data_IF_687441217444
#
_entry.id   IF_687441217444
#
_cell.length_a   1.000
_cell.length_b   1.000
_cell.length_c   1.000
_cell.angle_alpha   90.00
_cell.angle_beta   90.00
_cell.angle_gamma   90.00
#
_symmetry.space_group_name_H-M   'P 1'
#
loop_
_entity.id
_entity.type
_entity.pdbx_description
1 polymer ?
#
# COMPACT_ATOMS: atom_id res chain seq x y z
N UNK A 1 19.33 1.15 0.42
CA UNK A 1 19.14 1.73 -0.98
C UNK A 1 19.43 0.71 -2.23
N UNK A 2 17.61 0.47 -2.46
CA UNK A 2 17.93 -1.31 -3.39
C UNK A 2 18.62 -0.72 -4.73
N UNK A 3 19.37 -1.17 -5.04
CA UNK A 3 19.82 -0.74 -6.39
C UNK A 3 19.27 -0.91 -7.78
N UNK A 4 17.90 -0.03 -8.00
CA UNK A 4 17.59 -0.25 -9.02
C UNK A 4 18.35 -0.03 -10.41
N UNK A 5 18.20 -1.27 -11.40
CA UNK A 5 18.39 -0.94 -12.60
C UNK A 5 18.07 0.31 -13.42
N UNK A 6 18.70 0.62 -14.32
CA UNK A 6 18.36 1.74 -15.24
C UNK A 6 16.72 1.41 -16.33
N UNK A 7 16.91 0.33 -16.24
CA UNK A 7 15.42 -0.35 -17.03
C UNK A 7 14.56 -0.35 -16.09
N UNK A 8 14.43 -0.24 -14.78
CA UNK A 8 13.73 -0.74 -13.49
C UNK A 8 13.04 0.77 -13.50
N UNK A 9 14.12 2.14 -13.36
CA UNK A 9 14.11 3.58 -13.44
C UNK A 9 13.33 3.73 -14.39
N UNK A 10 13.32 3.38 -16.07
CA UNK A 10 12.97 4.05 -17.54
C UNK A 10 11.34 3.47 -17.61
N UNK A 11 11.47 1.93 -16.98
CA UNK A 11 9.83 1.08 -17.02
C UNK A 11 8.67 2.50 -16.55
N UNK A 12 9.06 3.52 -15.15
CA UNK A 12 8.03 3.76 -14.26
C UNK A 12 6.98 4.97 -14.93
N UNK A 13 7.25 5.11 -16.06
CA UNK A 13 6.43 6.35 -16.55
C UNK A 13 5.57 5.79 -17.35
N UNK A 14 5.91 4.80 -18.33
CA UNK A 14 4.67 4.26 -18.78
C UNK A 14 3.56 3.37 -18.19
N UNK A 15 4.38 2.84 -16.99
CA UNK A 15 3.56 1.57 -15.82
C UNK A 15 2.47 3.07 -15.13
N UNK A 16 3.14 4.54 -15.36
CA UNK A 16 2.18 5.93 -14.32
C UNK A 16 1.13 5.69 -15.41
N UNK A 17 1.02 5.94 -16.75
CA UNK A 17 0.59 5.93 -17.27
C UNK A 17 -0.51 5.93 -17.64
N UNK A 18 -0.41 4.08 -17.85
CA UNK A 18 -1.30 3.06 -17.59
C UNK A 18 -2.30 2.91 -16.40
N UNK A 19 -1.62 3.13 -15.17
CA UNK A 19 -2.91 4.03 -13.78
C UNK A 19 -3.16 5.14 -13.85
N UNK A 20 -2.94 5.60 -14.59
CA UNK A 20 -3.61 7.59 -14.17
C UNK A 20 -4.41 7.10 -15.93
N UNK A 21 -4.22 6.74 -16.81
CA UNK A 21 -5.36 6.85 -18.06
C UNK A 21 -6.18 6.00 -17.81
N UNK A 22 -5.75 4.80 -17.76
CA UNK A 22 -6.45 3.65 -17.80
C UNK A 22 -6.77 2.85 -16.49
N UNK A 23 -6.91 3.79 -15.40
CA UNK A 23 -7.21 3.03 -13.69
C UNK A 23 -6.42 1.65 -13.47
N UNK A 24 -5.49 1.27 -13.98
CA UNK A 24 -4.54 0.13 -14.20
C UNK A 24 -4.64 0.06 -12.73
N UNK A 25 -4.25 0.39 -11.77
CA UNK A 25 -3.96 0.00 -9.50
C UNK A 25 -4.90 -0.64 -9.57
N UNK A 26 -6.63 -0.37 -10.38
CA UNK A 26 -7.82 -1.16 -9.73
C UNK A 26 -7.70 -2.42 -10.90
N UNK A 27 -6.95 -3.08 -11.65
CA UNK A 27 -6.95 -4.32 -12.31
C UNK A 27 -6.35 -5.49 -11.00
N UNK A 28 -6.15 -6.84 -11.55
CA UNK A 28 -5.88 -7.71 -10.91
C UNK A 28 -4.64 -7.76 -10.96
N UNK A 29 -3.89 -8.56 -9.90
CA UNK A 29 -2.52 -8.55 -9.90
C UNK A 29 -2.08 -9.01 -11.57
N UNK A 30 -2.40 -10.11 -12.07
CA UNK A 30 -2.09 -10.95 -12.66
C UNK A 30 -1.82 -9.91 -13.88
N UNK A 31 -3.03 -8.99 -14.08
CA UNK A 31 -3.18 -8.14 -15.44
C UNK A 31 -1.85 -6.47 -15.49
N UNK A 32 -2.17 -6.71 -13.72
CA UNK A 32 -0.53 -5.39 -13.65
C UNK A 32 0.74 -5.85 -14.01
N UNK A 33 0.93 -6.98 -14.08
CA UNK A 33 2.26 -7.57 -13.64
C UNK A 33 2.72 -7.69 -14.92
N UNK A 34 1.56 -8.32 -15.66
CA UNK A 34 1.58 -8.44 -17.30
C UNK A 34 1.77 -6.55 -18.23
N UNK A 35 1.22 -6.24 -17.74
CA UNK A 35 1.53 -4.84 -18.29
C UNK A 35 2.61 -4.21 -17.82
N UNK A 36 3.05 -4.37 -16.62
CA UNK A 36 4.75 -3.85 -16.21
C UNK A 36 5.84 -4.86 -16.67
N UNK A 37 5.74 -6.23 -17.03
CA UNK A 37 6.27 -6.56 -17.84
C UNK A 37 6.72 -6.47 -18.97
N UNK A 38 5.61 -6.09 -20.05
CA UNK A 38 5.39 -5.38 -21.19
C UNK A 38 6.96 -3.75 -21.03
N UNK A 39 6.26 -3.01 -20.58
CA UNK A 39 6.82 -1.74 -19.92
C UNK A 39 8.06 -2.10 -19.19
N UNK A 40 8.79 -3.55 -19.26
CA UNK A 40 9.94 -3.58 -18.82
C UNK A 40 10.98 -3.87 -19.84
N UNK A 41 10.83 -4.32 -20.86
CA UNK A 41 10.91 -5.29 -22.10
C UNK A 41 11.74 -3.74 -22.81
N UNK A 42 13.12 -3.95 -23.47
CA UNK A 42 14.02 -2.85 -24.05
C UNK A 42 13.06 -2.51 -25.01
N UNK A 43 12.72 -3.35 -25.95
CA UNK A 43 12.13 -3.06 -27.07
C UNK A 43 10.61 -2.05 -26.94
N UNK A 44 9.58 -2.42 -25.66
CA UNK A 44 8.96 -1.21 -25.73
C UNK A 44 9.47 0.28 -25.31
N UNK A 45 10.45 -0.03 -24.04
CA UNK A 45 11.17 1.60 -24.05
C UNK A 45 11.83 2.25 -24.53
N UNK A 46 12.62 1.76 -25.78
CA UNK A 46 12.96 2.71 -27.12
C UNK A 46 12.24 2.65 -28.36
N UNK A 47 10.76 1.79 -28.35
CA UNK A 47 9.48 2.77 -29.13
C UNK A 47 9.12 3.72 -28.08
N UNK A 48 8.55 3.58 -26.83
CA UNK A 48 8.31 4.24 -26.04
C UNK A 48 8.73 6.17 -25.78
N UNK A 49 10.33 5.98 -25.65
CA UNK A 49 10.89 7.20 -25.46
C UNK A 49 11.23 7.09 -26.57
N UNK A 50 11.69 6.38 -27.66
CA UNK A 50 11.60 7.62 -29.25
C UNK A 50 10.39 7.99 -29.55
N UNK A 51 9.46 7.51 -29.44
CA UNK A 51 7.88 8.23 -30.09
C UNK A 51 8.26 9.88 -28.83
N UNK A 52 7.92 9.82 -28.02
CA UNK A 52 8.69 11.14 -27.01
C UNK A 52 9.31 11.94 -27.60
N UNK A 53 10.38 11.35 -27.76
CA UNK A 53 11.25 11.99 -28.51
C UNK A 53 11.36 12.63 -29.76
N UNK A 54 10.90 11.69 -30.58
CA UNK A 54 9.90 11.85 -32.45
C UNK A 54 9.34 12.84 -31.92
N UNK A 55 8.26 12.88 -31.12
CA UNK A 55 6.97 13.94 -30.93
C UNK A 55 7.48 15.30 -30.51
N UNK A 56 8.69 15.02 -29.65
CA UNK A 56 9.30 16.93 -29.12
C UNK A 56 9.73 17.53 -29.85
N UNK A 57 10.84 16.98 -30.83
CA UNK A 57 11.45 17.21 -31.86
C UNK A 57 10.87 17.65 -33.45
N UNK A 58 9.26 16.81 -33.68
CA UNK A 58 8.64 17.49 -34.16
C UNK A 58 8.15 18.74 -34.13
N UNK A 59 7.17 18.93 -32.87
CA UNK A 59 6.88 19.99 -32.26
C UNK A 59 7.69 21.02 -32.18
N UNK A 60 8.82 21.09 -31.72
CA UNK A 60 9.91 21.99 -31.98
C UNK A 60 10.14 22.87 -32.83
N UNK A 61 10.17 21.65 -33.86
CA UNK A 61 11.03 22.39 -35.36
C UNK A 61 9.58 22.86 -36.05
N UNK A 62 7.82 22.58 -35.98
CA UNK A 62 6.73 23.22 -36.26
C UNK A 62 6.70 23.98 -35.37
N UNK A 63 6.98 24.60 -34.32
CA UNK A 63 6.22 25.25 -33.07
C UNK A 63 6.15 26.83 -33.78
N UNK A 64 7.05 27.08 -34.30
CA UNK A 64 6.64 28.23 -35.26
C UNK A 64 5.19 28.76 -36.04
N UNK A 65 5.14 27.54 -36.58
CA UNK A 65 4.03 27.19 -37.79
C UNK A 65 3.14 26.96 -37.32
N UNK A 66 2.92 26.38 -36.09
CA UNK A 66 1.80 25.43 -35.34
C UNK A 66 0.58 26.71 -35.00
N UNK A 67 -0.63 26.36 -35.18
CA UNK A 67 -1.45 27.04 -34.69
C UNK A 67 -1.78 27.07 -33.51
N UNK A 68 -2.27 27.83 -32.27
CA UNK A 68 -2.17 27.73 -30.72
C UNK A 68 -2.56 26.64 -30.24
N UNK A 69 -3.82 26.08 -30.33
CA UNK A 69 -3.81 24.23 -30.15
C UNK A 69 -2.85 23.27 -29.37
N UNK A 70 -2.19 23.37 -31.04
CA UNK A 70 -0.99 22.74 -30.93
C UNK A 70 -0.42 23.05 -30.34
N UNK A 71 0.41 24.47 -29.95
CA UNK A 71 1.36 24.92 -29.37
C UNK A 71 1.08 24.27 -27.59
N UNK A 72 -0.49 24.48 -27.23
CA UNK A 72 -1.29 24.55 -26.43
C UNK A 72 -0.95 22.94 -25.92
N UNK A 73 -1.00 22.00 -26.54
CA UNK A 73 -1.61 20.28 -26.56
C UNK A 73 0.24 20.11 -26.08
N UNK A 74 1.30 20.60 -26.84
CA UNK A 74 2.48 20.57 -26.79
C UNK A 74 3.06 20.79 -25.34
N UNK A 75 2.17 22.30 -24.74
CA UNK A 75 2.98 22.77 -23.18
C UNK A 75 2.94 21.87 -22.44
N UNK A 76 1.31 21.17 -22.82
CA UNK A 76 0.27 20.31 -21.32
C UNK A 76 1.53 18.90 -21.90
N UNK A 77 2.00 18.63 -22.81
CA UNK A 77 2.55 17.46 -23.14
C UNK A 77 3.84 17.40 -22.64
N UNK A 78 4.60 18.41 -22.48
CA UNK A 78 5.89 18.47 -22.05
C UNK A 78 6.10 18.73 -20.56
N UNK A 79 4.60 19.29 -19.94
CA UNK A 79 4.47 19.45 -18.41
C UNK A 79 4.20 18.15 -17.95
N UNK A 80 3.63 17.30 -18.62
CA UNK A 80 3.59 15.90 -18.38
C UNK A 80 4.64 15.34 -17.97
N UNK A 81 5.28 15.17 -19.18
CA UNK A 81 6.70 14.36 -19.59
C UNK A 81 7.62 14.72 -18.46
N UNK A 82 7.75 16.46 -18.20
CA UNK A 82 8.50 16.82 -17.21
C UNK A 82 8.07 16.12 -15.49
N UNK A 83 6.54 16.34 -15.38
CA UNK A 83 6.11 16.19 -13.67
C UNK A 83 6.20 14.30 -13.61
N UNK A 84 6.21 13.59 -14.99
CA UNK A 84 6.77 12.20 -14.53
C UNK A 84 7.87 12.22 -14.99
N UNK A 85 9.04 12.73 -15.39
CA UNK A 85 10.06 12.40 -15.22
C UNK A 85 10.82 12.44 -13.08
N UNK A 86 10.01 13.89 -12.60
CA UNK A 86 10.23 13.71 -11.51
C UNK A 86 9.83 12.78 -10.26
N UNK A 87 9.07 11.68 -11.14
CA UNK A 87 8.45 10.50 -10.54
C UNK A 87 9.36 9.08 -10.36
N UNK A 88 10.28 9.75 -11.72
CA UNK A 88 11.34 8.23 -11.55
C UNK A 88 12.12 8.39 -10.70
N UNK A 89 12.51 8.72 -9.84
CA UNK A 89 13.66 8.69 -8.59
C UNK A 89 12.57 7.87 -7.42
N UNK A 90 11.37 8.27 -7.50
CA UNK A 90 10.96 7.30 -6.36
C UNK A 90 10.08 5.98 -6.52
N UNK A 91 10.27 5.77 -5.26
CA UNK A 91 9.74 3.69 -5.68
C UNK A 91 8.53 3.62 -6.04
N UNK A 92 8.34 2.30 -7.17
CA UNK A 92 7.55 1.86 -7.47
C UNK A 92 7.31 0.61 -6.81
N UNK A 93 6.21 0.57 -5.49
CA UNK A 93 5.79 -0.67 -5.15
C UNK A 93 5.31 -1.92 -5.74
N UNK A 94 5.55 -1.86 -7.26
CA UNK A 94 4.92 -3.19 -8.13
C UNK A 94 3.12 -3.26 -8.39
N UNK A 95 2.88 -4.44 -8.21
CA UNK A 95 1.45 -4.37 -8.65
C UNK A 95 0.55 -5.08 -7.19
N UNK A 96 1.26 -4.80 -6.29
CA UNK A 96 0.70 -5.38 -4.53
C UNK A 96 0.00 -3.62 -3.81
N UNK A 97 0.07 -2.89 -4.05
CA UNK A 97 0.33 -1.47 -3.54
C UNK A 97 -0.58 -0.90 -4.23
N UNK A 98 -2.18 -0.64 -3.40
CA UNK A 98 -3.27 0.26 -4.55
C UNK A 98 -2.97 1.40 -4.76
N UNK A 99 -2.42 2.23 -3.05
CA UNK A 99 -3.22 3.82 -3.04
C UNK A 99 -1.29 4.08 -2.81
N UNK A 100 -0.31 3.57 -2.89
CA UNK A 100 1.53 4.00 -2.79
C UNK A 100 1.41 5.32 -4.06
N UNK A 101 1.16 4.69 -5.14
CA UNK A 101 1.35 6.16 -5.66
C UNK A 101 0.52 7.09 -5.50
N UNK A 102 -0.63 7.65 -5.26
CA UNK A 102 -1.25 8.54 -4.99
C UNK A 102 -0.53 9.79 -4.59
N UNK A 103 0.12 9.61 -3.70
CA UNK A 103 1.01 11.14 -3.56
C UNK A 103 1.93 11.68 -4.26
N UNK A 104 2.57 10.51 -5.28
CA UNK A 104 3.33 11.34 -6.16
C UNK A 104 2.45 11.65 -7.43
N UNK A 105 1.24 11.19 -8.05
CA UNK A 105 1.37 11.22 -9.72
C UNK A 105 0.05 12.43 -9.31
N UNK A 106 -0.32 13.14 -8.56
CA UNK A 106 -1.47 14.69 -7.99
C UNK A 106 -0.76 15.56 -9.35
N UNK A 107 0.58 15.95 -9.17
CA UNK A 107 0.54 17.01 -10.24
C UNK A 107 0.94 16.64 -11.80
N UNK A 108 1.07 15.29 -11.98
CA UNK A 108 1.01 14.51 -13.54
C UNK A 108 -0.09 14.19 -14.01
N UNK A 109 -0.90 13.94 -13.28
CA UNK A 109 -2.91 13.90 -13.32
C UNK A 109 -3.23 14.85 -14.44
N UNK A 110 -3.24 16.34 -13.71
CA UNK A 110 -3.73 17.34 -14.16
C UNK A 110 -3.32 17.61 -15.64
N UNK A 111 -1.96 17.37 -15.99
CA UNK A 111 -1.14 17.59 -17.63
C UNK A 111 -1.87 16.59 -18.25
N UNK A 112 -1.85 15.25 -17.33
CA UNK A 112 -1.88 13.51 -18.42
C UNK A 112 -3.31 13.66 -18.82
N UNK A 113 -4.36 13.96 -17.94
CA UNK A 113 -5.64 13.85 -18.08
C UNK A 113 -6.13 14.92 -19.46
N UNK A 114 -5.90 16.09 -19.11
CA UNK A 114 -5.63 17.47 -20.29
C UNK A 114 -5.87 17.00 -21.91
N UNK A 115 -4.43 16.15 -21.74
CA UNK A 115 -4.11 15.25 -23.00
C UNK A 115 -5.36 14.62 -23.81
N UNK A 116 -5.45 13.77 -23.52
CA UNK A 116 -7.00 13.27 -24.09
C UNK A 116 -7.86 13.35 -24.46
N UNK A 117 -8.78 14.63 -23.10
CA UNK A 117 -9.55 15.31 -23.48
C UNK A 117 -9.57 16.32 -24.64
N UNK A 118 -8.22 17.14 -25.06
CA UNK A 118 -7.65 17.94 -25.95
C UNK A 118 -7.89 17.08 -27.18
N UNK A 119 -7.19 15.92 -27.14
CA UNK A 119 -7.48 14.61 -28.29
C UNK A 119 -8.65 14.51 -28.60
N UNK A 120 -9.74 14.06 -28.02
CA UNK A 120 -10.95 13.53 -27.98
C UNK A 120 -11.88 15.16 -28.55
N UNK A 121 -11.98 16.45 -27.68
CA UNK A 121 -12.26 17.47 -28.16
C UNK A 121 -12.08 17.77 -29.84
N UNK A 122 -10.81 17.11 -30.16
CA UNK A 122 -10.62 17.67 -31.72
C UNK A 122 -10.86 16.82 -33.12
N UNK A 123 -10.57 15.80 -32.29
CA UNK A 123 -11.63 14.55 -33.69
C UNK A 123 -12.60 14.05 -33.33
N UNK A 124 -13.43 14.20 -32.36
CA UNK A 124 -14.74 14.05 -32.17
C UNK A 124 -15.28 15.37 -32.11
N UNK A 125 -16.82 15.87 -32.10
CA UNK A 125 -17.29 16.63 -32.02
C UNK A 125 -19.18 16.49 -31.59
N UNK A 126 -19.28 17.17 -30.74
CA UNK A 126 -20.56 17.16 -30.18
C UNK A 126 -20.80 16.44 -28.98
N UNK A 127 -21.90 15.33 -29.31
CA UNK A 127 -22.52 14.69 -28.19
C UNK A 127 -21.60 13.27 -27.64
N UNK A 128 -20.77 12.71 -28.78
CA UNK A 128 -20.30 11.60 -28.53
C UNK A 128 -18.90 12.37 -27.47
N UNK A 129 -18.49 13.41 -28.02
CA UNK A 129 -17.35 14.18 -26.59
C UNK A 129 -17.80 13.90 -25.64
N UNK A 130 -19.06 14.44 -25.28
CA UNK A 130 -19.45 14.73 -23.79
C UNK A 130 -20.17 13.14 -23.46
N UNK A 131 -20.66 12.06 -23.85
CA UNK A 131 -20.65 11.10 -23.63
C UNK A 131 -19.62 10.11 -23.16
N UNK A 132 -18.22 10.16 -23.97
CA UNK A 132 -17.29 9.56 -23.78
C UNK A 132 -16.13 10.00 -22.21
N UNK A 133 -16.64 11.33 -22.05
CA UNK A 133 -15.75 12.31 -21.16
C UNK A 133 -17.21 12.30 -19.76
N UNK A 134 -18.14 11.88 -19.95
CA UNK A 134 -19.24 11.60 -18.60
C UNK A 134 -19.25 10.31 -18.26
N UNK A 135 -18.59 9.16 -19.23
CA UNK A 135 -18.78 7.69 -19.05
C UNK A 135 -17.32 7.90 -18.28
N UNK A 136 -16.28 8.08 -18.66
CA UNK A 136 -15.32 8.12 -18.06
C UNK A 136 -14.92 8.69 -16.41
N UNK A 137 -15.71 9.59 -16.22
CA UNK A 137 -15.73 10.46 -15.01
C UNK A 137 -16.70 10.01 -14.07
N UNK A 138 -18.07 9.29 -14.26
CA UNK A 138 -18.87 8.54 -13.26
C UNK A 138 -17.69 7.21 -12.86
N UNK A 139 -16.99 6.61 -14.32
CA UNK A 139 -16.01 5.34 -13.74
C UNK A 139 -15.09 5.95 -13.21
N UNK A 140 -14.15 7.35 -13.03
CA UNK A 140 -13.43 7.66 -11.87
C UNK A 140 -13.77 7.80 -10.83
N UNK A 141 -15.30 8.50 -10.65
CA UNK A 141 -16.01 9.09 -9.32
C UNK A 141 -16.18 7.54 -8.72
N UNK A 142 -16.66 6.41 -9.16
CA UNK A 142 -16.79 5.15 -8.71
C UNK A 142 -15.64 4.42 -7.57
N UNK A 143 -14.81 4.91 -8.74
CA UNK A 143 -13.22 4.32 -8.22
C UNK A 143 -12.76 5.09 -6.72
N UNK A 144 -12.70 6.22 -7.08
CA UNK A 144 -12.89 7.15 -6.25
C UNK A 144 -13.53 7.02 -5.03
N UNK A 145 -14.46 6.62 -4.68
CA UNK A 145 -15.89 6.79 -3.55
C UNK A 145 -15.22 5.39 -3.31
N UNK A 146 -15.05 4.39 -4.15
CA UNK A 146 -14.06 3.06 -3.23
C UNK A 146 -13.14 2.87 -2.72
N UNK A 147 -11.85 3.94 -2.81
CA UNK A 147 -10.94 4.08 -2.55
C UNK A 147 -11.03 5.06 -0.75
N UNK A 148 -12.24 5.96 -1.11
CA UNK A 148 -12.08 6.43 0.15
C UNK A 148 -13.30 5.60 1.31
N UNK A 149 -13.89 4.73 0.99
CA UNK A 149 -14.30 3.49 1.54
C UNK A 149 -13.15 2.91 2.40
N UNK A 150 -12.45 2.54 1.88
CA UNK A 150 -10.87 2.07 2.43
C UNK A 150 -10.02 2.23 3.30
N UNK A 151 -10.29 4.06 2.83
CA UNK A 151 -9.43 4.91 3.96
C UNK A 151 -10.59 5.14 5.24
N UNK A 152 -11.11 4.99 4.94
CA UNK A 152 -12.08 5.37 5.95
C UNK A 152 -12.17 4.15 6.96
N UNK A 153 -12.13 3.05 6.49
CA UNK A 153 -12.06 1.40 7.27
C UNK A 153 -10.94 1.29 7.78
N UNK A 154 -9.49 1.65 7.18
CA UNK A 154 -8.33 1.65 7.71
C UNK A 154 -8.38 2.47 8.80
N UNK A 155 -8.62 4.03 8.70
CA UNK A 155 -8.52 4.97 9.61
C UNK A 155 -9.51 4.94 11.06
N UNK A 156 -10.72 3.57 10.56
CA UNK A 156 -11.91 3.36 11.29
C UNK A 156 -11.17 2.19 12.47
N UNK A 157 -10.35 1.27 12.08
CA UNK A 157 -9.80 0.68 12.56
C UNK A 157 -8.26 0.63 13.33
N UNK A 158 -7.55 1.57 12.73
CA UNK A 158 -6.31 2.55 13.20
C UNK A 158 -6.90 3.24 15.02
N UNK A 159 -7.87 3.83 14.51
CA UNK A 159 -8.48 4.66 15.99
C UNK A 159 -8.87 3.95 17.17
N UNK A 160 -9.25 2.54 16.66
CA UNK A 160 -9.98 1.58 17.27
C UNK A 160 -9.08 1.00 18.36
N UNK A 161 -7.95 0.69 17.35
CA UNK A 161 -6.67 0.18 18.37
C UNK A 161 -5.81 1.08 18.92
N UNK A 162 -6.22 2.14 18.89
CA UNK A 162 -5.39 3.74 19.59
C UNK A 162 -6.12 3.53 21.04
N UNK A 163 -7.41 3.73 20.93
CA UNK A 163 -8.13 4.37 21.64
C UNK A 163 -8.68 2.90 22.83
N UNK A 164 -8.89 1.66 22.40
CA UNK A 164 -9.19 0.86 22.91
C UNK A 164 -8.26 -0.03 23.10
N UNK A 165 -6.88 0.45 23.36
CA UNK A 165 -5.44 -0.46 24.38
C UNK A 165 -5.57 -1.20 25.39
N UNK A 166 -5.95 -2.36 25.80
CA UNK A 166 -5.96 -2.53 27.42
C UNK A 166 -4.89 -1.77 28.44
N UNK A 167 -5.01 -1.39 29.25
CA UNK A 167 -4.52 -0.72 29.87
C UNK A 167 -3.35 -1.97 30.55
N UNK A 168 -2.37 -1.76 30.92
CA UNK A 168 -1.22 -2.54 31.42
C UNK A 168 -0.28 -2.31 32.24
N UNK A 169 -0.37 -2.85 33.35
CA UNK A 169 0.42 -1.87 34.71
C UNK A 169 1.91 -2.91 35.29
N UNK A 170 2.89 -2.89 34.73
CA UNK A 170 4.23 -3.01 34.63
C UNK A 170 4.59 -3.98 33.76
N UNK A 171 4.00 -4.54 32.71
CA UNK A 171 4.24 -5.54 31.96
C UNK A 171 4.94 -5.26 30.65
N UNK A 172 5.20 -6.08 29.84
CA UNK A 172 5.75 -6.14 28.68
C UNK A 172 4.95 -5.89 27.61
N UNK A 173 4.57 -5.67 26.62
CA UNK A 173 3.07 -5.83 25.76
C UNK A 173 3.54 -6.33 24.55
N UNK A 174 3.07 -7.36 23.71
CA UNK A 174 3.66 -7.95 22.62
C UNK A 174 2.51 -7.64 21.58
N UNK A 175 2.70 -6.95 20.84
CA UNK A 175 1.34 -7.06 19.44
C UNK A 175 1.53 -7.53 18.64
N UNK A 176 1.12 -9.01 18.49
CA UNK A 176 0.94 -9.57 17.71
C UNK A 176 0.80 -9.94 16.14
N UNK A 177 -0.19 -9.03 16.07
CA UNK A 177 -0.44 -8.94 14.29
C UNK A 177 -1.62 -7.65 14.42
N UNK A 178 -0.33 -6.56 14.20
CA UNK A 178 -0.73 -4.97 13.94
C UNK A 178 -1.11 -5.30 12.33
N UNK A 179 -2.15 -4.15 11.84
CA UNK A 179 -2.68 -4.22 10.43
C UNK A 179 -1.65 -3.37 9.75
N UNK A 180 -1.25 -4.25 8.73
CA UNK A 180 -0.02 -3.78 7.65
C UNK A 180 -1.18 -2.92 6.79
N UNK A 181 -1.82 -3.14 6.08
CA UNK A 181 -2.30 -2.35 5.02
C UNK A 181 -3.70 -3.58 4.93
N UNK A 182 -4.85 -2.55 4.62
CA UNK A 182 -6.48 -2.83 4.19
C UNK A 182 -6.57 -2.71 2.60
N UNK A 183 -6.46 -3.52 1.80
CA UNK A 183 -6.52 -3.73 0.90
C UNK A 183 -5.51 -2.82 -0.37
N UNK A 184 -4.49 -2.79 0.57
CA UNK A 184 -3.44 -2.07 -0.29
C UNK A 184 -3.55 -0.25 0.39
N UNK A 185 -4.01 -0.19 1.29
CA UNK A 185 -4.44 1.13 1.81
C UNK A 185 -3.52 0.83 3.08
N UNK A 186 -2.09 1.77 3.37
CA UNK A 186 -1.26 1.75 4.68
C UNK A 186 -1.84 1.84 5.70
N UNK A 187 -1.37 0.66 6.80
CA UNK A 187 -2.02 1.29 8.26
C UNK A 187 -0.60 1.16 9.06
N UNK A 188 -0.77 0.96 10.19
CA UNK A 188 0.27 1.09 11.72
C UNK A 188 1.25 -0.06 10.66
N UNK A 189 1.22 -0.94 10.44
CA UNK A 189 2.33 -2.24 10.52
C UNK A 189 2.96 -2.36 11.91
N UNK A 190 4.03 -3.03 11.79
CA UNK A 190 4.94 -3.59 12.93
C UNK A 190 6.35 -3.12 12.77
N UNK A 191 7.04 -2.24 13.72
CA UNK A 191 8.28 -1.92 13.40
C UNK A 191 9.11 -2.42 14.81
N UNK A 192 10.26 -2.20 14.55
CA UNK A 192 11.06 -2.28 15.56
C UNK A 192 10.83 -1.56 17.08
N UNK A 193 10.73 -0.20 16.64
CA UNK A 193 10.88 0.66 17.43
C UNK A 193 9.51 0.83 17.91
N UNK A 194 8.48 0.37 17.36
CA UNK A 194 7.12 0.36 18.04
C UNK A 194 6.05 1.32 17.76
N UNK A 195 6.29 1.61 15.95
CA UNK A 195 5.55 2.67 15.81
C UNK A 195 4.21 3.28 16.14
N UNK A 196 3.53 2.28 16.68
CA UNK A 196 2.24 1.56 17.46
C UNK A 196 2.13 2.52 18.69
N UNK A 197 3.45 2.55 19.35
CA UNK A 197 3.30 3.39 20.54
C UNK A 197 3.19 4.77 20.31
N UNK A 198 4.32 5.41 19.59
CA UNK A 198 4.29 6.33 19.06
C UNK A 198 3.26 7.35 18.37
N UNK A 199 2.03 6.32 17.45
CA UNK A 199 0.75 6.82 16.99
C UNK A 199 -0.17 6.98 18.19
N UNK A 200 -0.16 5.79 18.98
CA UNK A 200 -0.77 5.82 20.04
C UNK A 200 -0.84 7.03 20.75
N UNK A 201 0.05 7.31 21.51
CA UNK A 201 0.53 8.56 22.24
C UNK A 201 0.28 10.54 21.80
N UNK A 202 0.50 9.76 20.59
CA UNK A 202 0.23 11.44 19.19
C UNK A 202 -1.27 11.43 19.57
N UNK A 203 -2.32 10.49 19.25
CA UNK A 203 -3.53 10.94 18.79
C UNK A 203 -4.45 10.19 19.98
N UNK A 204 -3.85 10.25 21.20
CA UNK A 204 -4.38 9.93 22.90
C UNK A 204 -4.26 10.68 23.21
N UNK A 205 -3.06 11.49 23.48
CA UNK A 205 -2.36 12.00 24.26
C UNK A 205 -2.16 10.98 25.91
N UNK A 206 -2.01 10.36 25.88
CA UNK A 206 -2.14 8.87 27.42
C UNK A 206 -0.74 8.28 26.36
N UNK A 207 0.61 8.81 27.31
CA UNK A 207 1.49 8.57 27.35
C UNK A 207 1.43 6.93 27.83
N UNK A 208 2.16 5.85 26.87
CA UNK A 208 2.43 4.64 27.73
C UNK A 208 4.04 4.32 27.87
N UNK A 209 3.77 4.36 29.49
CA UNK A 209 5.02 3.83 29.77
C UNK A 209 5.73 2.47 30.26
N UNK A 210 5.02 1.26 29.48
CA UNK A 210 5.31 0.12 29.42
C UNK A 210 6.11 -0.17 28.17
N UNK A 211 6.99 -1.10 28.03
CA UNK A 211 7.71 -1.57 26.67
C UNK A 211 6.77 -1.93 25.93
N UNK A 212 7.06 -1.50 24.23
CA UNK A 212 6.24 -2.28 23.97
C UNK A 212 6.52 -2.80 22.48
N UNK A 213 6.58 -3.86 22.02
CA UNK A 213 7.09 -4.80 20.50
C UNK A 213 6.02 -4.69 19.82
N UNK A 214 6.31 -4.45 18.57
CA UNK A 214 5.46 -4.82 17.50
C UNK A 214 5.79 -6.35 17.03
N UNK A 215 4.85 -7.53 16.78
CA UNK A 215 5.68 -8.36 16.48
C UNK A 215 5.94 -9.02 15.24
N UNK A 216 4.51 -9.06 14.55
CA UNK A 216 4.09 -9.10 13.41
C UNK A 216 3.43 -8.00 12.82
N UNK A 217 3.37 -7.97 11.72
CA UNK A 217 2.07 -7.02 10.77
C UNK A 217 1.33 -8.01 9.92
N UNK A 218 0.17 -7.94 8.97
CA UNK A 218 -0.68 -8.65 8.37
C UNK A 218 -1.50 -7.52 7.10
N UNK A 219 -1.56 -8.30 6.32
CA UNK A 219 -2.81 -7.50 5.55
C UNK A 219 -3.99 -7.80 6.06
N UNK A 220 -4.68 -7.05 5.72
CA UNK A 220 -6.58 -6.88 5.70
C UNK A 220 -7.07 -6.75 4.48
N UNK A 221 -8.03 -7.80 4.17
CA UNK A 221 -8.74 -8.25 2.94
C UNK A 221 -10.17 -7.41 3.54
N UNK A 222 -10.79 -7.28 4.57
CA UNK A 222 -12.31 -7.24 5.66
C UNK A 222 -11.71 -6.77 6.81
N UNK A 223 -12.64 -5.85 7.32
CA UNK A 223 -12.85 -5.53 8.91
C UNK A 223 -12.99 -6.53 9.46
N UNK A 224 -13.28 -7.55 9.27
CA UNK A 224 -13.63 -9.03 10.33
C UNK A 224 -12.19 -9.72 10.28
N UNK A 225 -11.15 -9.97 9.08
CA UNK A 225 -10.16 -10.36 9.25
C UNK A 225 -8.86 -10.14 10.72
N UNK A 226 -8.62 -11.20 11.24
CA UNK A 226 -7.47 -11.31 12.53
C UNK A 226 -6.71 -12.41 12.42
N UNK A 227 -6.31 -12.24 13.75
CA UNK A 227 -5.63 -13.54 13.75
C UNK A 227 -6.64 -14.42 15.29
N UNK A 228 -6.33 -15.97 15.43
CA UNK A 228 -6.69 -16.63 16.61
C UNK A 228 -5.37 -17.11 17.41
N UNK A 229 -5.43 -17.33 18.78
CA UNK A 229 -4.23 -17.60 19.61
C UNK A 229 -4.69 -19.23 19.99
N UNK A 230 -3.77 -20.25 20.03
CA UNK A 230 -3.82 -21.24 20.78
C UNK A 230 -2.35 -21.62 21.71
N UNK A 231 -2.82 -21.55 22.95
CA UNK A 231 -1.26 -21.70 23.80
C UNK A 231 -0.99 -23.17 23.69
N UNK A 232 0.61 -23.31 23.25
CA UNK A 232 1.29 -25.10 22.74
C UNK A 232 1.60 -25.39 24.65
N UNK A 233 2.13 -24.15 25.02
CA UNK A 233 2.73 -24.33 26.42
C UNK A 233 2.72 -22.68 27.51
N UNK A 234 3.40 -23.05 28.44
CA UNK A 234 3.57 -22.06 29.62
C UNK A 234 4.64 -21.00 28.70
N UNK A 235 5.34 -20.96 27.97
CA UNK A 235 6.07 -19.98 27.23
C UNK A 235 5.76 -19.84 25.14
N UNK A 236 5.18 -20.78 25.28
CA UNK A 236 4.94 -20.98 23.82
C UNK A 236 3.58 -20.47 23.23
N UNK A 237 3.34 -19.89 22.23
CA UNK A 237 1.85 -19.69 21.87
C UNK A 237 2.36 -19.88 20.01
N UNK A 238 0.87 -20.17 19.96
CA UNK A 238 0.98 -20.12 17.39
C UNK A 238 -0.35 -19.25 17.75
N UNK A 239 0.07 -18.16 16.76
CA UNK A 239 -0.05 -17.21 16.07
C UNK A 239 -1.04 -17.76 14.72
N UNK A 240 -2.08 -17.45 14.54
CA UNK A 240 -2.57 -18.14 12.76
C UNK A 240 -3.67 -17.09 12.11
N UNK A 241 -3.49 -16.78 11.35
CA UNK A 241 -4.80 -16.03 10.37
C UNK A 241 -5.66 -16.19 10.19
N UNK A 242 -7.45 -15.38 10.85
CA UNK A 242 -8.38 -16.35 10.36
C UNK A 242 -8.93 -16.32 9.06
N UNK A 243 -7.58 -16.10 7.64
CA UNK A 243 -8.37 -15.78 6.40
C UNK A 243 -6.90 -16.56 5.70
N UNK A 244 -7.45 -16.42 4.30
CA UNK A 244 -6.48 -16.95 3.31
C UNK A 244 -6.04 -15.58 2.43
N UNK A 245 -5.49 -15.80 1.80
CA UNK A 245 -4.47 -14.47 1.06
C UNK A 245 -4.09 -13.45 1.65
N UNK A 246 -3.39 -13.60 2.94
CA UNK A 246 -3.05 -12.88 3.79
C UNK A 246 -1.56 -13.02 3.92
N UNK A 247 -0.69 -12.54 4.61
CA UNK A 247 0.63 -12.76 4.65
C UNK A 247 1.41 -11.91 6.07
N UNK A 248 2.16 -12.58 6.95
CA UNK A 248 2.98 -11.76 7.63
C UNK A 248 4.09 -10.84 7.23
N UNK A 249 3.69 -9.65 7.65
CA UNK A 249 5.23 -8.38 7.27
C UNK A 249 5.88 -8.07 8.71
N UNK A 250 6.91 -7.70 8.43
CA UNK A 250 7.25 -6.81 9.95
C UNK A 250 8.07 -5.86 8.64
N UNK A 251 8.51 -4.54 9.08
CA UNK A 251 9.37 -3.53 8.60
C UNK A 251 8.64 -2.71 7.14
N UNK A 252 7.06 -3.70 6.78
CA UNK A 252 7.19 -3.13 5.47
C UNK A 252 7.11 -4.71 4.26
N UNK A 253 8.31 -5.45 4.84
CA UNK A 253 8.61 -6.39 4.25
C UNK A 253 7.63 -8.03 4.30
N UNK A 254 7.83 -8.91 4.01
CA UNK A 254 7.47 -10.30 4.20
C UNK A 254 7.85 -10.57 6.01
N UNK A 255 7.03 -11.01 6.54
CA UNK A 255 7.82 -11.81 7.94
C UNK A 255 8.84 -12.50 7.90
N UNK A 256 9.67 -12.67 8.55
CA UNK A 256 10.81 -13.56 8.85
C UNK A 256 11.10 -13.95 10.31
N UNK A 257 11.68 -14.98 10.43
CA UNK A 257 11.68 -15.55 12.05
C UNK A 257 13.01 -14.70 12.72
N UNK A 258 12.94 -14.74 13.84
CA UNK A 258 13.68 -13.48 14.79
C UNK A 258 14.10 -13.55 15.86
N UNK A 259 14.59 -12.94 16.94
CA UNK A 259 14.68 -13.15 18.43
C UNK A 259 15.47 -12.09 18.94
N UNK A 260 14.79 -11.99 19.96
CA UNK A 260 15.18 -10.38 20.80
C UNK A 260 15.42 -11.07 22.16
N UNK A 261 15.65 -10.02 23.24
CA UNK A 261 15.61 -9.82 24.67
C UNK A 261 14.54 -10.95 25.63
N UNK A 262 13.19 -10.66 24.61
CA UNK A 262 11.91 -10.74 25.38
C UNK A 262 11.63 -12.21 25.01
N UNK A 263 11.68 -12.62 23.71
CA UNK A 263 10.81 -13.61 22.47
C UNK A 263 11.58 -14.36 21.40
N UNK A 264 11.34 -15.13 21.37
CA UNK A 264 12.01 -15.72 19.72
C UNK A 264 10.65 -15.98 18.64
N UNK A 265 10.72 -15.58 17.65
CA UNK A 265 9.70 -15.91 16.88
C UNK A 265 10.21 -16.76 15.63
N UNK A 266 9.19 -17.86 15.76
CA UNK A 266 9.66 -18.68 14.44
C UNK A 266 8.81 -18.58 13.14
N UNK A 267 8.63 -18.60 12.01
CA UNK A 267 7.67 -18.12 10.95
C UNK A 267 7.65 -19.23 10.28
N UNK A 268 6.82 -20.30 11.15
CA UNK A 268 6.85 -22.12 10.50
C UNK A 268 5.89 -21.82 8.59
N UNK A 269 4.78 -20.65 8.67
CA UNK A 269 4.35 -20.47 7.48
C UNK A 269 4.33 -19.40 7.38
N UNK A 270 4.83 -18.77 6.46
CA UNK A 270 4.80 -17.44 6.16
C UNK A 270 3.35 -16.74 5.78
N UNK A 271 2.36 -17.51 4.70
CA UNK A 271 1.20 -17.23 4.68
C UNK A 271 0.39 -17.67 5.26
N UNK A 272 0.61 -18.23 6.81
CA UNK A 272 -0.58 -18.71 7.49
C UNK A 272 -0.19 -18.53 9.37
N UNK A 273 0.72 -19.02 9.95
CA UNK A 273 1.07 -18.90 11.29
C UNK A 273 2.91 -19.03 11.75
N UNK A 274 2.69 -18.41 12.84
CA UNK A 274 4.47 -18.64 13.62
C UNK A 274 4.19 -18.37 14.79
N UNK A 275 5.05 -19.83 15.27
CA UNK A 275 5.16 -19.46 16.72
C UNK A 275 6.08 -18.54 17.69
N UNK A 276 5.58 -17.92 18.59
CA UNK A 276 6.25 -17.02 19.57
C UNK A 276 6.31 -17.88 20.88
N UNK A 277 7.72 -17.86 21.45
CA UNK A 277 8.26 -18.23 22.77
C UNK A 277 8.82 -16.96 23.32
N UNK A 278 8.41 -17.12 24.45
CA UNK A 278 8.55 -15.98 25.50
C UNK A 278 9.95 -16.08 26.57
N UNK A 279 10.74 -15.44 26.83
CA UNK A 279 12.43 -15.37 26.95
C UNK A 279 11.80 -15.79 28.87
N UNK A 280 11.01 -15.02 29.22
CA UNK A 280 10.75 -14.51 30.79
C UNK A 280 9.06 -15.41 31.29
N UNK A 281 8.81 -15.77 32.58
CA UNK A 281 7.35 -15.76 32.86
C UNK A 281 6.51 -15.79 31.91
N UNK A 282 5.46 -15.84 31.58
CA UNK A 282 4.36 -15.41 30.65
C UNK A 282 3.19 -14.12 31.58
N UNK A 283 3.69 -14.56 32.81
CA UNK A 283 2.85 -13.41 33.63
C UNK A 283 3.40 -11.87 33.55
N UNK A 284 4.52 -11.84 33.06
CA UNK A 284 5.45 -10.51 33.09
C UNK A 284 4.73 -10.01 31.55
N UNK A 285 4.25 -10.45 30.93
CA UNK A 285 3.51 -9.94 29.35
C UNK A 285 2.47 -9.97 29.46
N UNK A 286 2.09 -8.97 28.65
CA UNK A 286 0.46 -9.08 28.41
C UNK A 286 0.69 -8.74 26.45
N UNK A 287 -0.08 -10.14 25.97
CA UNK A 287 -0.23 -10.31 24.67
C UNK A 287 -1.34 -9.99 24.12
N UNK A 288 -1.40 -9.00 23.26
CA UNK A 288 -2.53 -8.58 22.69
C UNK A 288 -2.09 -8.87 20.82
N UNK A 289 -3.19 -9.45 20.59
CA UNK A 289 -4.07 -9.36 19.22
C UNK A 289 -5.19 -8.75 18.82
N UNK A 290 -5.32 -9.12 17.42
CA UNK A 290 -6.06 -8.29 16.26
C UNK A 290 -7.26 -8.99 16.13
N UNK A 291 -8.28 -9.41 16.72
CA UNK A 291 -9.16 -9.91 16.11
C UNK A 291 -10.39 -9.40 15.65
N UNK A 292 -10.85 -9.28 14.50
CA UNK A 292 -11.66 -7.82 13.34
C UNK A 292 -11.38 -6.89 13.85
N UNK A 293 -11.88 -5.70 14.71
CA UNK A 293 -11.62 -4.26 15.21
C UNK A 293 -11.21 -4.21 16.23
N UNK A 294 -10.83 -4.81 17.10
CA UNK A 294 -10.32 -4.81 18.55
C UNK A 294 -9.43 -5.73 19.02
N UNK A 295 -8.90 -5.51 20.02
CA UNK A 295 -7.67 -5.91 21.07
C UNK A 295 -8.17 -7.23 21.66
N UNK A 296 -7.80 -7.83 21.22
CA UNK A 296 -8.15 -9.63 22.31
C UNK A 296 -6.48 -9.67 23.22
N UNK A 297 -6.88 -9.82 24.33
CA UNK A 297 -6.05 -10.47 25.25
C UNK A 297 -5.66 -12.22 25.70
N UNK A 298 -4.48 -12.68 25.60
CA UNK A 298 -4.26 -14.14 25.33
C UNK A 298 -4.25 -14.44 26.45
N UNK A 299 -5.43 -15.27 27.49
CA UNK A 299 -5.39 -16.18 28.43
C UNK A 299 -4.47 -17.42 28.20
N UNK A 300 -2.97 -16.83 28.82
CA UNK A 300 -1.83 -18.16 29.00
C UNK A 300 -2.13 -19.66 29.56
N UNK A 301 -3.64 -19.94 30.56
CA UNK A 301 -4.14 -21.19 31.01
C UNK A 301 -4.86 -21.66 30.30
N UNK A 302 -5.03 -21.46 28.90
CA UNK A 302 -5.83 -22.06 28.25
C UNK A 302 -5.52 -22.64 26.77
N UNK A 303 -4.72 -23.82 27.21
CA UNK A 303 -3.89 -24.61 26.89
C UNK A 303 -4.11 -25.26 25.64
N UNK A 304 -3.88 -25.34 24.68
CA UNK A 304 -4.47 -26.04 23.41
C UNK A 304 -5.98 -25.74 22.73
N UNK A 305 -6.25 -24.42 23.24
CA UNK A 305 -7.42 -24.11 22.79
C UNK A 305 -7.46 -22.48 21.85
N UNK A 306 -8.43 -22.84 20.99
CA UNK A 306 -8.27 -21.68 20.39
C UNK A 306 -8.83 -20.28 20.64
N UNK A 307 -8.32 -19.14 20.51
CA UNK A 307 -9.11 -18.20 21.18
C UNK A 307 -9.08 -16.79 20.32
N UNK A 308 -10.30 -16.52 20.31
CA UNK A 308 -10.83 -15.51 19.15
C UNK A 308 -11.20 -14.43 20.02
#
# INVERSE_FOLDING_TARGET
MFTQSVTGYLSKPPKLLFNILLLGRFFTIACKEWVYGICETTGFLVAFYGAISGYCVYSIIQFRRSGTNRKLFFLFFLFGAVTLGFLIPLPFPGAALLVFYDRYTYFANAFVYILPAILLGKYLKGWPVYTILTIYLGINVFFTLRLNRYWKHSAYINNRLYNEMPAASGKTILLLNLPENLNGVPMIGAQPESEFKSLHDLFTGIEIKNKIYDVQSFNLMTKEDGAHISVINDSTIKVTLNQWGTWWWFEGHGGTSYENADFKLDLVDPGHWYQLTLKRPSNQYQLLFLNSTSWKTVNMSRLNEDQY
#
